data_IF_751710093857
#
_entry.id   IF_751710093857
#
_cell.length_a   1.000
_cell.length_b   1.000
_cell.length_c   1.000
_cell.angle_alpha   90.00
_cell.angle_beta   90.00
_cell.angle_gamma   90.00
#
_symmetry.space_group_name_H-M   'P 1'
#
loop_
_entity.id
_entity.type
_entity.pdbx_description
1 polymer ?
#
# COMPACT_ATOMS: atom_id res chain seq x y z
N UNK A 1 3.71 -32.44 55.48
CA UNK A 1 3.71 -33.12 53.93
C UNK A 1 2.53 -33.70 53.70
N UNK A 2 1.83 -32.16 52.52
CA UNK A 2 0.61 -32.63 52.25
C UNK A 2 0.98 -33.81 51.08
N UNK A 3 0.65 -34.57 50.90
CA UNK A 3 0.23 -35.57 49.67
C UNK A 3 -0.72 -35.64 48.60
N UNK A 4 -0.62 -34.61 47.74
CA UNK A 4 -0.93 -34.25 46.33
C UNK A 4 -1.00 -35.27 45.96
N UNK A 5 -2.70 -36.06 45.27
CA UNK A 5 -3.08 -36.93 44.55
C UNK A 5 -2.79 -36.84 43.07
N UNK A 6 -1.94 -37.05 42.47
CA UNK A 6 -1.81 -37.10 40.92
C UNK A 6 -2.81 -37.23 39.75
N UNK A 7 -3.69 -37.69 40.51
CA UNK A 7 -5.04 -38.10 39.57
C UNK A 7 -5.71 -37.22 39.83
N UNK A 8 -5.79 -36.35 41.12
CA UNK A 8 -6.76 -35.44 41.42
C UNK A 8 -6.11 -33.79 41.03
N UNK A 9 -4.87 -34.01 40.44
CA UNK A 9 -3.84 -32.73 39.92
C UNK A 9 -4.39 -32.72 38.60
N UNK A 10 -4.45 -33.91 37.69
CA UNK A 10 -4.65 -33.73 36.52
C UNK A 10 -6.40 -33.44 35.83
N UNK A 11 -7.26 -34.16 37.00
CA UNK A 11 -8.39 -33.58 36.70
C UNK A 11 -9.18 -32.29 36.77
N UNK A 12 -7.91 -31.47 37.96
CA UNK A 12 -7.91 -30.41 38.05
C UNK A 12 -7.64 -29.05 37.42
N UNK A 13 -6.32 -29.39 36.23
CA UNK A 13 -5.52 -28.98 34.94
C UNK A 13 -6.32 -29.03 33.88
N UNK A 14 -6.94 -30.33 34.03
CA UNK A 14 -7.66 -30.56 32.32
C UNK A 14 -8.92 -29.55 32.12
N UNK A 15 -9.78 -29.36 33.40
CA UNK A 15 -10.66 -28.52 33.13
C UNK A 15 -10.89 -27.05 33.14
N UNK A 16 -9.09 -26.41 33.13
CA UNK A 16 -8.81 -25.20 33.53
C UNK A 16 -8.69 -24.76 31.61
N UNK A 17 -8.25 -25.67 30.90
CA UNK A 17 -7.35 -25.46 29.63
C UNK A 17 -8.91 -25.81 29.02
N UNK A 18 -9.38 -26.49 28.88
CA UNK A 18 -11.09 -26.45 28.12
C UNK A 18 -12.03 -25.01 28.16
N UNK A 19 -11.82 -24.48 29.37
CA UNK A 19 -12.67 -23.38 29.59
C UNK A 19 -12.10 -21.71 28.91
N UNK A 20 -10.95 -21.93 28.74
CA UNK A 20 -10.02 -20.78 27.78
C UNK A 20 -10.26 -20.70 26.61
N UNK A 21 -10.48 -21.87 25.76
CA UNK A 21 -10.64 -21.96 24.45
C UNK A 21 -11.78 -21.56 24.17
N UNK A 22 -12.83 -21.99 24.85
CA UNK A 22 -14.14 -21.47 24.62
C UNK A 22 -14.77 -19.98 25.06
N UNK A 23 -13.91 -19.56 25.85
CA UNK A 23 -14.30 -18.18 25.82
C UNK A 23 -13.14 -16.98 25.28
N UNK A 24 -12.34 -17.70 24.54
CA UNK A 24 -11.39 -16.91 22.86
C UNK A 24 -12.14 -17.10 21.73
N UNK A 25 -13.63 -17.84 21.32
CA UNK A 25 -13.63 -18.15 20.40
C UNK A 25 -14.94 -17.19 20.29
N UNK A 26 -15.51 -16.54 21.26
CA UNK A 26 -16.62 -15.26 20.87
C UNK A 26 -15.94 -14.26 21.33
N UNK A 27 -15.06 -13.88 21.69
CA UNK A 27 -14.84 -12.41 21.88
C UNK A 27 -13.19 -11.94 21.64
N UNK A 28 -12.80 -11.70 20.60
CA UNK A 28 -12.30 -10.77 20.03
C UNK A 28 -11.78 -10.48 18.65
N UNK A 29 -12.75 -10.72 17.27
CA UNK A 29 -12.30 -9.84 16.68
C UNK A 29 -11.55 -8.51 16.28
N UNK A 30 -10.67 -7.89 17.33
CA UNK A 30 -9.87 -7.13 16.60
C UNK A 30 -9.18 -7.83 15.41
N UNK A 31 -9.98 -7.71 14.38
CA UNK A 31 -9.44 -7.11 12.75
C UNK A 31 -9.29 -5.98 13.47
N UNK A 32 -8.22 -5.40 13.28
CA UNK A 32 -8.00 -4.35 13.17
C UNK A 32 -8.14 -3.76 12.02
N UNK A 33 -9.51 -3.37 12.18
CA UNK A 33 -10.47 -2.45 11.10
C UNK A 33 -9.21 -1.11 11.58
N UNK A 34 -8.22 -0.97 10.34
CA UNK A 34 -8.04 0.09 10.13
C UNK A 34 -8.69 1.03 9.71
N UNK A 35 -9.47 1.80 10.05
CA UNK A 35 -10.76 2.79 9.89
C UNK A 35 -10.00 3.45 8.81
N UNK A 36 -10.35 2.86 7.67
CA UNK A 36 -9.49 3.42 6.29
C UNK A 36 -10.85 4.27 6.28
N UNK A 37 -10.66 5.34 6.46
CA UNK A 37 -11.96 6.64 6.54
C UNK A 37 -12.26 6.65 4.72
N UNK A 38 -13.47 6.13 4.61
CA UNK A 38 -13.80 5.84 3.09
C UNK A 38 -14.03 7.41 2.71
N UNK A 39 -13.12 7.93 2.25
CA UNK A 39 -13.47 9.66 1.77
C UNK A 39 -14.45 9.06 0.44
N UNK A 40 -15.38 9.32 0.87
CA UNK A 40 -16.64 9.70 -0.30
C UNK A 40 -16.20 10.47 -1.19
N UNK A 41 -15.77 10.58 -2.44
CA UNK A 41 -15.56 11.38 -3.12
C UNK A 41 -16.88 11.99 -4.07
N UNK A 42 -17.12 13.38 -3.83
CA UNK A 42 -17.98 13.80 -4.39
C UNK A 42 -18.17 13.67 -5.94
N UNK A 43 -18.95 13.05 -6.74
CA UNK A 43 -18.41 12.91 -8.40
C UNK A 43 -18.09 14.07 -8.59
N UNK A 44 -18.26 15.53 -8.34
CA UNK A 44 -17.89 16.26 -8.76
C UNK A 44 -16.60 16.89 -8.77
N UNK A 45 -15.71 15.85 -7.30
CA UNK A 45 -14.62 16.43 -7.51
C UNK A 45 -13.44 14.62 -7.74
N UNK A 46 -14.46 14.08 -8.54
CA UNK A 46 -13.97 13.30 -8.92
C UNK A 46 -12.69 12.61 -9.94
N UNK A 47 -11.90 12.31 -10.17
CA UNK A 47 -10.87 12.23 -11.02
C UNK A 47 -11.20 12.30 -12.57
N UNK A 48 -10.95 12.79 -13.67
CA UNK A 48 -11.30 12.73 -14.84
C UNK A 48 -11.50 11.29 -15.84
N UNK A 49 -9.74 10.67 -15.25
CA UNK A 49 -9.55 9.27 -15.28
C UNK A 49 -9.00 8.65 -13.78
N UNK A 50 -9.26 7.21 -13.79
CA UNK A 50 -8.73 6.86 -12.75
C UNK A 50 -7.12 6.02 -13.11
N UNK A 51 -6.80 6.22 -14.13
CA UNK A 51 -5.48 5.52 -14.72
C UNK A 51 -4.26 6.53 -14.88
N UNK A 52 -3.18 6.32 -14.37
CA UNK A 52 -1.32 6.93 -14.65
C UNK A 52 -0.90 6.13 -14.73
N UNK A 53 0.48 6.42 -15.61
CA UNK A 53 1.68 5.40 -15.56
C UNK A 53 2.27 6.08 -14.76
N UNK A 54 3.71 6.32 -13.44
CA UNK A 54 3.72 6.80 -12.96
C UNK A 54 5.70 6.13 -13.08
N UNK A 55 6.65 7.01 -13.29
CA UNK A 55 7.79 6.20 -13.23
C UNK A 55 8.53 6.61 -12.09
N UNK A 56 9.03 5.21 -11.44
CA UNK A 56 10.53 5.62 -10.43
C UNK A 56 12.18 4.97 -10.54
N UNK A 57 12.63 5.56 -9.99
CA UNK A 57 14.19 5.21 -9.90
C UNK A 57 14.40 4.28 -8.69
N UNK A 58 14.94 3.51 -8.37
CA UNK A 58 14.99 3.09 -7.12
C UNK A 58 16.14 3.32 -6.44
N UNK A 59 15.39 4.48 -5.70
CA UNK A 59 16.08 5.19 -4.58
C UNK A 59 14.93 5.25 -3.59
N UNK A 60 15.45 5.70 -2.01
CA UNK A 60 14.60 5.80 -1.18
C UNK A 60 13.64 6.81 -1.06
N UNK A 61 13.60 7.56 -1.47
CA UNK A 61 13.06 9.24 -2.24
C UNK A 61 11.79 9.08 -2.92
N UNK A 62 11.65 8.06 -3.69
CA UNK A 62 10.65 7.16 -3.97
C UNK A 62 9.71 6.36 -3.69
N UNK A 63 9.87 6.26 -2.43
CA UNK A 63 8.62 5.61 -1.30
C UNK A 63 7.42 6.14 -1.11
N UNK A 64 7.03 7.30 -1.42
CA UNK A 64 5.91 7.96 -1.50
C UNK A 64 4.94 7.75 -2.89
N UNK A 65 5.47 7.46 -3.82
CA UNK A 65 4.59 6.30 -4.97
C UNK A 65 4.04 5.40 -4.80
N UNK A 66 5.42 4.75 -4.16
CA UNK A 66 5.58 3.29 -4.00
C UNK A 66 4.15 2.77 -2.89
N UNK A 67 4.42 3.56 -1.66
CA UNK A 67 3.84 3.32 -0.33
C UNK A 67 2.08 3.62 -1.10
N UNK A 68 1.74 4.61 -1.66
CA UNK A 68 0.38 5.45 -2.47
C UNK A 68 0.03 3.93 -3.15
N UNK A 69 0.45 3.36 -3.35
CA UNK A 69 0.18 1.88 -4.64
C UNK A 69 -0.43 0.89 -3.42
N UNK A 70 1.12 0.67 -2.51
CA UNK A 70 0.64 -0.68 -1.55
C UNK A 70 -0.01 -0.75 -0.73
N UNK A 71 -0.67 0.90 -0.56
CA UNK A 71 -1.53 1.30 0.79
C UNK A 71 -2.91 1.38 0.60
N UNK A 72 -2.86 1.46 -1.12
CA UNK A 72 -4.23 2.16 -1.03
C UNK A 72 -4.71 3.26 -1.30
N UNK A 73 -3.88 4.18 -1.10
CA UNK A 73 -3.90 5.69 -1.27
C UNK A 73 -4.96 6.02 -2.57
N UNK A 74 -4.14 5.53 -3.60
CA UNK A 74 -4.72 5.65 -4.83
C UNK A 74 -6.07 6.16 -5.24
N UNK A 75 -6.42 4.48 -4.58
CA UNK A 75 -7.94 3.88 -4.88
C UNK A 75 -8.46 4.57 -4.17
N UNK A 76 -8.30 5.27 -2.73
CA UNK A 76 -8.98 6.10 -1.80
C UNK A 76 -9.56 7.01 -2.47
N UNK A 77 -8.54 7.94 -3.43
CA UNK A 77 -8.69 8.62 -4.12
C UNK A 77 -9.32 8.56 -5.41
N UNK A 78 -10.11 7.33 -5.53
CA UNK A 78 -10.63 7.40 -6.99
C UNK A 78 -9.37 6.99 -8.39
N UNK A 79 -8.06 6.86 -8.24
CA UNK A 79 -7.30 6.88 -9.01
C UNK A 79 -6.96 4.95 -8.59
N UNK A 80 -7.93 4.26 -9.56
CA UNK A 80 -7.47 2.75 -8.97
C UNK A 80 -6.51 1.82 -9.81
N UNK A 81 -6.03 2.37 -10.79
CA UNK A 81 -5.69 2.11 -12.04
C UNK A 81 -4.32 3.04 -12.22
N UNK A 82 -3.74 2.67 -11.11
CA UNK A 82 -2.30 3.53 -11.50
C UNK A 82 -0.85 2.68 -11.45
N UNK A 83 -0.25 2.71 -12.33
CA UNK A 83 0.53 2.04 -12.67
C UNK A 83 2.30 2.74 -11.85
N UNK A 84 2.29 1.92 -11.18
CA UNK A 84 3.57 2.43 -10.72
C UNK A 84 5.64 1.36 -11.18
N UNK A 85 6.14 2.18 -12.06
CA UNK A 85 7.14 1.45 -13.02
C UNK A 85 8.34 1.38 -13.09
N UNK A 86 9.22 0.83 -12.54
CA UNK A 86 10.71 0.75 -12.53
C UNK A 86 11.28 1.03 -14.18
N UNK A 87 11.87 2.52 -13.58
CA UNK A 87 12.93 2.89 -14.62
C UNK A 87 13.96 2.80 -14.45
N UNK A 88 15.08 2.08 -15.99
CA UNK A 88 16.43 2.03 -15.51
C UNK A 88 17.24 2.80 -15.73
N UNK A 89 17.04 4.02 -15.92
CA UNK A 89 18.12 5.04 -15.81
C UNK A 89 17.52 6.15 -15.76
N UNK A 90 17.95 7.50 -15.74
CA UNK A 90 17.12 8.75 -15.85
C UNK A 90 16.90 8.95 -17.16
N UNK A 91 18.14 8.93 -18.06
CA UNK A 91 17.58 8.92 -19.71
C UNK A 91 16.60 7.91 -19.93
N UNK A 92 16.15 6.80 -19.48
CA UNK A 92 15.02 6.24 -19.75
C UNK A 92 13.99 6.82 -19.23
N UNK A 93 13.94 7.28 -18.37
CA UNK A 93 12.95 8.13 -17.94
C UNK A 93 12.77 9.26 -18.15
N UNK A 94 13.65 9.97 -18.90
CA UNK A 94 13.14 10.98 -19.52
C UNK A 94 12.58 10.95 -20.80
N UNK A 95 13.26 9.60 -21.89
CA UNK A 95 12.81 8.99 -23.25
C UNK A 95 11.21 8.46 -22.67
N UNK A 96 11.12 7.71 -21.58
CA UNK A 96 9.56 7.33 -21.48
C UNK A 96 8.70 8.58 -21.26
N UNK A 97 9.14 9.83 -20.32
CA UNK A 97 8.15 10.82 -20.00
C UNK A 97 8.23 11.77 -21.21
N UNK A 98 8.63 11.51 -22.47
CA UNK A 98 8.64 12.47 -23.81
C UNK A 98 7.57 11.71 -24.91
N UNK A 99 8.06 10.14 -24.91
CA UNK A 99 6.90 9.38 -25.48
C UNK A 99 5.75 9.43 -25.01
N UNK A 100 5.20 9.63 -23.98
CA UNK A 100 4.21 9.59 -22.84
C UNK A 100 3.36 8.39 -22.74
N UNK A 101 2.33 7.93 -22.24
CA UNK A 101 1.75 6.77 -22.03
C UNK A 101 1.25 6.47 -23.00
N UNK A 102 0.67 7.27 -24.18
CA UNK A 102 0.10 6.56 -25.55
C UNK A 102 1.24 6.01 -26.30
N UNK A 103 2.17 6.73 -26.40
CA UNK A 103 3.45 6.49 -27.33
C UNK A 103 3.88 4.93 -26.51
N UNK A 104 3.91 4.31 -25.44
CA UNK A 104 3.83 3.38 -24.68
C UNK A 104 5.30 3.63 -23.52
N UNK A 105 5.19 5.12 -23.27
CA UNK A 105 6.06 5.61 -22.02
C UNK A 105 5.41 5.72 -20.58
N UNK A 106 5.77 6.90 -20.32
CA UNK A 106 4.88 7.44 -18.69
C UNK A 106 4.24 8.56 -18.98
N UNK A 107 3.55 9.16 -17.63
CA UNK A 107 2.61 9.95 -17.75
C UNK A 107 3.44 11.11 -16.62
N UNK A 108 4.17 10.53 -15.80
CA UNK A 108 4.67 11.25 -14.45
C UNK A 108 5.83 10.39 -13.98
N UNK A 109 6.86 10.93 -13.35
CA UNK A 109 7.92 10.02 -12.55
C UNK A 109 8.17 10.95 -11.37
N UNK A 110 8.82 10.29 -10.35
CA UNK A 110 9.74 10.57 -9.29
C UNK A 110 10.76 11.26 -9.79
N UNK A 111 10.95 12.93 -9.68
CA UNK A 111 12.15 13.00 -10.89
C UNK A 111 12.97 13.62 -10.05
N UNK A 112 14.06 13.98 -10.38
CA UNK A 112 15.41 14.87 -10.19
C UNK A 112 14.32 16.44 -10.70
N UNK A 113 14.57 17.74 -9.43
CA UNK A 113 13.87 18.87 -9.96
C UNK A 113 14.18 19.26 -10.96
N UNK A 114 15.80 19.66 -11.66
CA UNK A 114 15.78 20.18 -12.69
C UNK A 114 15.18 19.57 -14.12
N UNK A 115 14.84 18.27 -14.13
CA UNK A 115 14.78 17.33 -15.33
C UNK A 115 13.32 17.88 -15.98
N UNK A 116 12.23 18.14 -15.24
CA UNK A 116 10.62 18.85 -15.66
C UNK A 116 11.19 19.94 -16.52
N UNK A 117 11.80 21.23 -16.00
CA UNK A 117 12.14 22.07 -16.41
C UNK A 117 13.16 22.19 -18.07
N UNK A 118 14.13 21.28 -17.84
CA UNK A 118 15.21 21.09 -19.15
C UNK A 118 14.35 20.15 -20.04
N UNK A 119 13.04 19.40 -20.05
CA UNK A 119 12.42 18.62 -20.71
C UNK A 119 11.42 19.39 -21.30
N UNK A 120 10.54 20.56 -20.50
CA UNK A 120 9.59 21.14 -21.00
C UNK A 120 10.10 22.11 -21.72
N UNK A 121 11.82 22.58 -21.82
CA UNK A 121 12.65 23.46 -22.81
C UNK A 121 13.34 22.78 -23.68
N UNK A 122 13.38 21.33 -24.30
CA UNK A 122 14.02 20.49 -24.71
C UNK A 122 15.60 20.32 -25.21
N UNK A 123 15.85 21.15 -23.40
CA UNK A 123 17.19 20.68 -23.86
C UNK A 123 18.14 19.46 -23.39
N UNK A 124 17.33 18.63 -22.75
CA UNK A 124 17.26 17.10 -22.21
C UNK A 124 16.67 16.18 -23.32
#
# INVERSE_FOLDING_TARGET
MTRLNRRRFLLTTGTAAAGTLLLHACGQNDSASTSQADVEIDPADAPETPTAKLGFIALTDSAPLIIAKVKGFYDKYGMTDVSVEKQASWGTTRDNLVLGSGGGGIDGAHILTPMPYLISKGIV
#
